data_IF_046875069340
#
_entry.id   IF_046875069340
#
_cell.length_a   1.000
_cell.length_b   1.000
_cell.length_c   1.000
_cell.angle_alpha   90.00
_cell.angle_beta   90.00
_cell.angle_gamma   90.00
#
_symmetry.space_group_name_H-M   'P 1'
#
loop_
_entity.id
_entity.type
_entity.pdbx_description
1 polymer ?
#
# COMPACT_ATOMS: atom_id res chain seq x y z
N UNK A 1 23.87 -13.30 67.88
CA UNK A 1 24.96 -13.11 68.48
C UNK A 1 26.43 -14.31 68.09
N UNK A 2 27.38 -13.85 67.45
CA UNK A 2 28.60 -14.60 67.32
C UNK A 2 28.17 -15.54 66.08
N UNK A 3 29.08 -16.17 65.31
CA UNK A 3 30.67 -15.19 64.45
C UNK A 3 31.20 -15.64 63.25
N UNK A 4 31.47 -14.83 62.16
CA UNK A 4 32.64 -14.97 61.31
C UNK A 4 33.26 -16.57 61.10
N UNK A 5 33.08 -16.16 59.89
CA UNK A 5 34.48 -15.83 58.95
C UNK A 5 35.75 -16.38 58.83
N UNK A 6 36.38 -16.80 57.51
CA UNK A 6 37.14 -16.50 56.40
C UNK A 6 37.78 -17.14 55.39
N UNK A 7 38.04 -16.27 54.47
CA UNK A 7 39.18 -16.16 53.61
C UNK A 7 38.62 -14.76 52.85
N UNK A 8 40.39 -14.17 52.21
CA UNK A 8 40.13 -13.03 51.66
C UNK A 8 40.63 -12.84 50.25
N UNK A 9 39.62 -11.65 49.47
CA UNK A 9 40.59 -11.16 48.40
C UNK A 9 41.37 -9.85 48.69
N UNK A 10 42.62 -9.66 48.14
CA UNK A 10 43.36 -8.28 47.80
C UNK A 10 43.58 -7.68 46.42
N UNK A 11 43.19 -7.07 46.36
CA UNK A 11 44.21 -5.50 45.50
C UNK A 11 44.93 -5.16 45.58
N UNK A 12 45.91 -4.86 44.59
CA UNK A 12 47.29 -3.26 44.86
C UNK A 12 47.50 -3.43 43.70
N UNK A 13 47.24 -1.61 43.30
CA UNK A 13 47.87 -0.83 41.88
C UNK A 13 49.31 -0.21 42.54
N UNK A 14 50.49 0.12 41.04
CA UNK A 14 50.95 0.75 41.26
C UNK A 14 51.23 1.55 39.92
N UNK A 15 51.72 3.07 39.84
CA UNK A 15 51.33 3.60 38.92
C UNK A 15 52.70 4.14 38.57
N UNK A 16 53.39 4.32 37.16
CA UNK A 16 54.31 5.18 36.81
C UNK A 16 54.68 6.19 35.56
N UNK A 17 55.36 7.14 35.63
CA UNK A 17 55.30 8.69 35.27
C UNK A 17 56.86 9.11 35.17
N UNK A 18 57.22 9.99 34.54
CA UNK A 18 56.92 10.32 32.98
C UNK A 18 59.03 10.01 32.10
N UNK A 19 58.50 10.34 30.85
CA UNK A 19 59.48 11.17 30.20
C UNK A 19 60.04 11.32 29.08
N UNK A 20 58.97 12.01 28.29
CA UNK A 20 59.84 12.99 26.90
C UNK A 20 60.67 12.27 25.73
N UNK A 21 60.25 11.91 24.38
CA UNK A 21 60.86 11.93 23.61
C UNK A 21 60.15 12.94 22.34
N UNK A 22 60.86 14.16 22.09
CA UNK A 22 60.40 15.08 20.83
C UNK A 22 61.22 14.61 19.51
N UNK A 23 60.25 14.03 18.22
CA UNK A 23 60.90 14.46 17.03
C UNK A 23 59.83 14.96 16.19
N UNK A 24 60.41 16.13 15.07
CA UNK A 24 59.53 16.50 14.50
C UNK A 24 59.44 15.95 13.11
N UNK A 25 58.19 16.18 12.38
CA UNK A 25 58.78 15.18 11.13
C UNK A 25 59.34 16.30 10.18
N UNK A 26 59.99 16.13 9.17
CA UNK A 26 60.61 16.57 7.76
C UNK A 26 59.20 17.25 7.01
N UNK A 27 59.60 18.33 6.73
CA UNK A 27 58.50 18.47 5.03
C UNK A 27 59.42 17.51 4.59
N UNK A 28 58.57 16.85 3.61
CA UNK A 28 58.86 15.84 2.07
C UNK A 28 57.97 16.35 1.05
N UNK A 29 58.59 16.79 -0.07
CA UNK A 29 57.89 17.34 -1.27
C UNK A 29 57.02 15.97 -1.72
N UNK A 30 56.41 16.18 -1.84
CA UNK A 30 55.59 15.14 -2.95
C UNK A 30 55.17 15.71 -3.98
N UNK A 31 55.00 15.27 -5.38
CA UNK A 31 55.12 15.83 -6.57
C UNK A 31 53.37 16.15 -7.08
N UNK A 32 53.29 17.34 -7.48
CA UNK A 32 51.62 17.31 -8.52
C UNK A 32 51.56 16.35 -9.28
N UNK A 33 49.83 15.93 -8.92
CA UNK A 33 49.54 15.21 -10.21
C UNK A 33 49.42 15.93 -11.20
N UNK A 34 48.98 15.21 -12.33
CA UNK A 34 48.97 16.23 -13.62
C UNK A 34 47.57 16.83 -13.74
N UNK A 35 47.60 17.61 -14.90
CA UNK A 35 46.19 18.35 -14.93
C UNK A 35 45.04 17.19 -15.50
N UNK A 36 44.14 17.49 -14.91
CA UNK A 36 42.50 16.84 -15.58
C UNK A 36 42.23 18.29 -16.15
N UNK A 37 41.99 17.77 -17.65
CA UNK A 37 40.92 18.50 -18.61
C UNK A 37 39.49 19.10 -18.11
N UNK A 38 40.21 20.61 -18.36
CA UNK A 38 38.77 21.93 -17.90
C UNK A 38 37.87 21.74 -19.21
N UNK A 39 36.78 20.23 -19.16
CA UNK A 39 35.65 20.31 -19.87
C UNK A 39 34.45 19.11 -19.64
N UNK A 40 33.81 19.50 -18.46
CA UNK A 40 32.53 18.90 -18.29
C UNK A 40 32.29 19.42 -16.93
N UNK A 41 31.92 20.83 -16.55
CA UNK A 41 31.55 21.00 -14.87
C UNK A 41 30.13 20.56 -15.41
N UNK A 42 29.11 20.11 -14.84
CA UNK A 42 27.98 19.74 -15.12
C UNK A 42 27.30 20.90 -14.29
N UNK A 43 26.88 22.78 -15.21
CA UNK A 43 26.72 24.05 -14.42
C UNK A 43 25.61 23.41 -13.91
N UNK A 44 25.33 23.78 -12.91
CA UNK A 44 23.63 23.93 -12.36
C UNK A 44 22.71 24.74 -13.59
N UNK A 45 22.12 23.64 -13.44
CA UNK A 45 20.60 23.89 -14.09
C UNK A 45 19.43 24.61 -13.03
N UNK A 46 19.96 25.92 -13.53
CA UNK A 46 18.67 26.76 -12.40
C UNK A 46 17.74 26.37 -12.53
N UNK A 47 17.37 26.11 -11.22
CA UNK A 47 15.83 25.80 -10.40
C UNK A 47 15.20 26.46 -11.13
N UNK A 48 14.10 26.44 -11.99
CA UNK A 48 13.31 26.73 -11.90
C UNK A 48 11.94 26.64 -11.07
N UNK A 49 12.02 27.74 -10.74
CA UNK A 49 10.68 27.79 -9.54
C UNK A 49 9.65 28.12 -10.14
N UNK A 50 9.36 28.56 -11.69
CA UNK A 50 8.12 27.86 -12.29
C UNK A 50 7.34 26.54 -11.72
N UNK A 51 5.74 26.96 -11.11
CA UNK A 51 5.32 25.73 -11.00
C UNK A 51 5.57 24.74 -12.28
N UNK A 52 6.16 24.01 -12.81
CA UNK A 52 5.65 23.00 -13.85
C UNK A 52 4.33 23.29 -13.99
N UNK A 53 3.34 23.17 -14.82
CA UNK A 53 1.95 23.13 -15.25
C UNK A 53 2.24 21.45 -15.40
N UNK A 54 2.65 20.31 -14.69
CA UNK A 54 1.88 18.57 -14.83
C UNK A 54 1.77 18.54 -13.72
N UNK A 55 0.84 17.75 -13.66
CA UNK A 55 -0.41 17.03 -12.76
C UNK A 55 0.38 17.28 -10.89
N UNK A 56 0.14 17.95 -10.02
CA UNK A 56 0.44 17.64 -7.97
C UNK A 56 0.49 16.36 -8.17
N UNK A 57 1.16 15.34 -7.77
CA UNK A 57 1.09 14.17 -7.05
C UNK A 57 -0.05 14.58 -5.84
N UNK A 58 -1.38 14.14 -5.53
CA UNK A 58 -2.03 14.22 -4.58
C UNK A 58 -1.47 14.30 -2.95
N UNK A 59 -0.72 13.24 -2.98
CA UNK A 59 0.01 12.72 -1.64
C UNK A 59 1.44 13.01 -1.58
N UNK A 60 2.33 13.89 -3.10
CA UNK A 60 3.63 13.41 -2.11
C UNK A 60 4.13 14.70 -1.51
N UNK A 61 5.09 14.51 -0.82
CA UNK A 61 5.03 15.99 0.38
C UNK A 61 5.63 17.01 -0.52
N UNK A 62 5.69 17.80 0.34
CA UNK A 62 6.68 18.95 -0.56
C UNK A 62 7.75 18.53 -0.02
N UNK A 63 8.54 19.05 -1.03
CA UNK A 63 10.40 19.05 -0.03
C UNK A 63 10.84 19.92 1.11
N UNK A 64 11.66 19.47 2.00
CA UNK A 64 11.27 20.19 3.34
C UNK A 64 13.05 21.07 3.18
N UNK A 65 13.27 21.02 1.73
CA UNK A 65 14.15 22.38 1.58
C UNK A 65 13.49 23.58 1.19
N UNK A 66 12.15 23.35 1.07
CA UNK A 66 11.16 24.75 1.04
C UNK A 66 11.39 25.49 2.37
N UNK A 67 12.04 27.19 2.06
CA UNK A 67 12.67 27.83 3.17
C UNK A 67 13.64 27.53 4.16
N UNK A 68 14.09 26.54 3.52
CA UNK A 68 15.85 26.35 4.18
C UNK A 68 16.79 27.09 3.23
N UNK A 69 17.93 27.61 4.01
CA UNK A 69 19.24 27.95 3.34
C UNK A 69 20.05 27.04 2.61
N UNK A 70 19.68 25.66 2.49
CA UNK A 70 20.67 24.67 2.22
C UNK A 70 19.74 23.74 1.30
N UNK A 71 20.42 23.03 0.05
CA UNK A 71 19.43 22.22 -0.52
C UNK A 71 19.22 21.56 -0.39
N UNK A 72 17.78 20.20 -0.86
CA UNK A 72 17.85 19.04 -0.35
C UNK A 72 18.58 17.84 -0.45
N UNK A 73 19.52 18.07 -1.21
CA UNK A 73 20.92 17.43 -1.26
C UNK A 73 21.83 17.30 -0.09
N UNK A 74 22.03 18.53 0.63
CA UNK A 74 23.01 18.40 2.30
C UNK A 74 22.00 18.15 3.59
N UNK A 75 20.64 17.63 3.20
CA UNK A 75 19.79 17.11 4.56
C UNK A 75 20.44 15.60 4.87
N UNK A 76 20.30 15.43 6.08
CA UNK A 76 20.62 13.57 6.51
C UNK A 76 19.83 12.83 5.92
N UNK A 77 19.95 11.24 5.97
CA UNK A 77 18.64 10.63 5.62
C UNK A 77 17.87 10.42 6.75
N UNK A 78 16.88 10.42 6.29
CA UNK A 78 15.73 10.59 6.88
C UNK A 78 15.73 9.10 7.71
N UNK A 79 15.23 9.30 9.27
CA UNK A 79 14.87 8.66 10.25
C UNK A 79 14.76 7.23 10.06
N UNK A 80 14.01 6.91 8.86
CA UNK A 80 13.28 5.92 8.57
C UNK A 80 14.22 4.90 8.54
N UNK A 81 15.21 5.13 7.82
CA UNK A 81 16.70 4.37 6.88
C UNK A 81 16.85 3.73 8.29
N UNK A 82 16.92 3.74 9.29
CA UNK A 82 17.21 2.92 10.58
C UNK A 82 16.66 2.45 11.62
N UNK A 83 15.34 3.43 11.81
CA UNK A 83 14.33 3.01 12.66
C UNK A 83 13.03 3.34 12.05
N UNK A 84 12.49 2.10 11.11
CA UNK A 84 11.69 2.23 10.31
C UNK A 84 10.20 2.85 10.66
N UNK A 85 9.33 2.93 12.28
CA UNK A 85 8.62 3.56 12.85
C UNK A 85 8.92 5.15 13.00
N UNK A 86 9.86 6.10 12.80
CA UNK A 86 10.40 7.20 12.87
C UNK A 86 9.69 7.72 11.49
N UNK A 87 9.92 9.01 11.30
CA UNK A 87 9.89 10.42 10.30
C UNK A 87 10.63 9.95 8.94
N UNK A 88 10.39 9.79 7.97
CA UNK A 88 10.55 9.50 6.38
C UNK A 88 9.98 8.37 5.54
N UNK A 89 10.38 8.29 4.46
CA UNK A 89 9.75 7.74 3.69
C UNK A 89 10.69 6.35 3.84
N UNK A 90 9.23 5.42 3.26
CA UNK A 90 9.32 4.23 3.63
C UNK A 90 8.59 3.14 2.91
N UNK A 91 9.45 2.48 2.22
CA UNK A 91 8.96 1.12 1.48
C UNK A 91 8.44 -0.42 2.39
N UNK A 92 7.32 -0.53 1.97
CA UNK A 92 6.25 -1.34 2.80
C UNK A 92 6.91 -2.95 2.27
N UNK A 93 6.00 -2.97 1.26
CA UNK A 93 6.24 -4.08 0.18
C UNK A 93 7.63 -4.02 -0.94
N UNK A 94 8.62 -5.07 -0.16
CA UNK A 94 10.14 -4.91 -0.90
C UNK A 94 10.41 -5.61 -1.82
N UNK A 95 9.29 -6.41 -2.59
CA UNK A 95 9.50 -7.30 -4.11
C UNK A 95 9.24 -6.16 -4.75
N UNK A 96 10.27 -6.65 -6.54
CA UNK A 96 9.46 -5.61 -7.96
C UNK A 96 10.60 -4.13 -7.42
N UNK A 97 9.74 -3.42 -8.58
CA UNK A 97 10.32 -1.99 -8.80
C UNK A 97 8.82 -1.28 -8.72
N UNK A 98 9.20 -0.22 -8.04
CA UNK A 98 7.99 0.68 -7.56
C UNK A 98 8.90 2.26 -8.39
N UNK A 99 8.30 2.92 -8.67
CA UNK A 99 7.40 4.01 -9.56
C UNK A 99 7.18 5.03 -8.79
N UNK A 100 7.81 5.68 -7.64
CA UNK A 100 6.62 6.95 -6.87
C UNK A 100 6.20 8.14 -7.75
N UNK A 101 6.75 8.34 -8.79
CA UNK A 101 6.02 9.61 -9.37
C UNK A 101 4.96 9.08 -10.71
N UNK A 102 5.21 8.45 -11.29
CA UNK A 102 4.42 7.57 -11.98
C UNK A 102 2.81 6.93 -10.91
N UNK A 103 3.11 6.60 -9.96
CA UNK A 103 2.44 5.72 -8.67
C UNK A 103 2.07 4.23 -9.81
N UNK A 104 3.19 3.61 -10.06
CA UNK A 104 3.04 2.45 -10.56
C UNK A 104 4.31 1.35 -10.10
N UNK A 105 4.01 -0.25 -9.88
CA UNK A 105 4.92 -0.99 -9.18
C UNK A 105 4.80 -2.38 -10.08
N UNK A 106 5.73 -3.14 -10.27
CA UNK A 106 6.20 -4.05 -11.15
C UNK A 106 6.21 -5.07 -9.85
N UNK A 107 5.73 -5.72 -9.89
CA UNK A 107 6.31 -7.63 -9.22
C UNK A 107 5.93 -8.57 -9.42
N UNK A 108 6.72 -9.67 -9.08
CA UNK A 108 6.57 -11.27 -9.46
C UNK A 108 5.26 -11.78 -10.06
N UNK A 109 5.22 -11.74 -11.23
CA UNK A 109 3.90 -12.95 -11.37
C UNK A 109 4.05 -14.34 -11.21
N UNK A 110 3.11 -14.55 -10.73
CA UNK A 110 3.06 -16.48 -10.35
C UNK A 110 2.45 -17.11 -11.26
N UNK A 111 2.52 -18.67 -12.06
CA UNK A 111 1.98 -19.40 -12.84
C UNK A 111 1.52 -20.47 -11.79
N UNK A 112 0.02 -21.00 -11.43
CA UNK A 112 -0.78 -22.15 -11.00
C UNK A 112 -1.75 -22.77 -12.02
N UNK A 113 -2.41 -23.17 -11.20
CA UNK A 113 -3.77 -23.96 -12.06
C UNK A 113 -4.84 -24.10 -11.23
N UNK A 114 -5.96 -24.30 -11.61
CA UNK A 114 -6.99 -24.86 -10.55
C UNK A 114 -6.81 -26.61 -10.64
N UNK A 115 -7.84 -27.22 -9.65
CA UNK A 115 -7.80 -28.68 -9.80
C UNK A 115 -8.07 -29.46 -11.24
N UNK A 116 -8.70 -28.65 -12.01
CA UNK A 116 -9.57 -28.54 -13.60
C UNK A 116 -7.95 -28.98 -14.67
N UNK A 117 -7.18 -28.23 -14.14
CA UNK A 117 -6.34 -27.67 -14.62
C UNK A 117 -6.09 -26.53 -15.44
N UNK A 118 -7.17 -25.68 -15.33
CA UNK A 118 -7.06 -24.00 -16.39
C UNK A 118 -6.50 -23.49 -15.49
N UNK A 119 -5.75 -22.79 -16.10
CA UNK A 119 -4.17 -21.55 -15.55
C UNK A 119 -4.90 -21.09 -15.08
N UNK A 120 -4.02 -20.69 -14.05
CA UNK A 120 -3.66 -19.04 -12.98
C UNK A 120 -2.86 -18.21 -12.94
N UNK A 121 -2.74 -17.23 -13.26
CA UNK A 121 -2.21 -16.02 -13.33
C UNK A 121 -1.99 -15.37 -11.92
N UNK A 122 -1.83 -15.33 -10.84
CA UNK A 122 -1.31 -14.50 -9.74
C UNK A 122 -0.40 -13.87 -9.29
N UNK A 123 -0.68 -12.67 -8.24
CA UNK A 123 0.67 -12.39 -7.65
C UNK A 123 0.67 -12.91 -5.81
N UNK A 124 1.74 -12.46 -5.45
CA UNK A 124 1.82 -12.35 -3.68
C UNK A 124 2.05 -10.96 -3.53
N UNK A 125 1.38 -10.58 -2.27
CA UNK A 125 1.21 -9.09 -1.96
C UNK A 125 1.77 -9.45 -0.35
N UNK A 126 0.61 -9.76 0.60
CA UNK A 126 0.84 -10.33 1.67
C UNK A 126 0.69 -12.20 2.30
N UNK A 127 1.44 -12.20 3.89
CA UNK A 127 1.54 -13.49 4.52
C UNK A 127 1.08 -13.19 6.05
N UNK A 128 0.44 -14.36 6.43
CA UNK A 128 0.53 -14.72 7.84
C UNK A 128 2.28 -15.13 8.52
N UNK A 129 2.75 -15.50 7.41
CA UNK A 129 4.48 -16.13 7.71
C UNK A 129 5.10 -14.63 7.70
N UNK A 130 5.59 -14.67 8.86
CA UNK A 130 6.60 -12.58 9.19
C UNK A 130 8.06 -13.50 8.20
N UNK A 131 8.13 -14.72 8.42
CA UNK A 131 9.76 -15.03 7.76
C UNK A 131 9.70 -15.54 6.35
N UNK A 132 8.90 -15.81 5.62
CA UNK A 132 8.55 -15.75 4.12
C UNK A 132 8.24 -14.09 3.87
N UNK A 133 7.08 -13.12 4.17
CA UNK A 133 7.43 -12.06 4.20
C UNK A 133 8.53 -10.98 3.96
N UNK A 134 9.50 -11.16 5.16
CA UNK A 134 10.71 -10.63 5.21
C UNK A 134 11.79 -11.54 4.22
N UNK A 135 11.63 -12.44 3.70
CA UNK A 135 12.88 -13.08 2.79
C UNK A 135 12.08 -12.82 0.91
N UNK A 136 10.89 -12.65 1.04
CA UNK A 136 10.44 -12.48 -0.67
C UNK A 136 9.95 -10.70 -0.55
N UNK A 137 10.09 -10.50 0.13
CA UNK A 137 9.38 -8.81 0.11
C UNK A 137 8.18 -8.73 0.21
N UNK A 138 7.21 -9.20 0.86
CA UNK A 138 5.42 -8.88 1.00
C UNK A 138 5.47 -8.26 2.30
N UNK A 139 4.22 -8.03 2.35
CA UNK A 139 3.95 -7.93 3.97
C UNK A 139 3.38 -8.76 4.56
N UNK A 140 3.73 -8.17 6.17
CA UNK A 140 3.12 -9.50 7.15
C UNK A 140 1.98 -8.85 7.74
N UNK A 141 0.98 -9.59 7.56
CA UNK A 141 -0.03 -9.43 7.68
C UNK A 141 -1.00 -10.72 8.86
N UNK A 142 -0.67 -9.93 9.83
CA UNK A 142 -1.03 -11.27 11.20
C UNK A 142 -2.43 -11.61 11.43
N UNK A 143 -3.38 -10.48 10.96
CA UNK A 143 -4.79 -10.58 10.97
C UNK A 143 -5.22 -11.51 10.36
N UNK A 144 -4.88 -11.69 8.62
CA UNK A 144 -5.15 -12.92 7.97
C UNK A 144 -5.42 -14.29 8.58
N UNK A 145 -4.77 -14.26 9.56
CA UNK A 145 -4.73 -15.59 10.25
C UNK A 145 -6.13 -16.26 11.00
N UNK A 146 -7.34 -15.11 11.36
CA UNK A 146 -8.66 -15.35 11.26
C UNK A 146 -9.65 -15.41 10.43
N UNK A 147 -9.06 -15.20 8.75
CA UNK A 147 -9.97 -14.49 7.47
C UNK A 147 -10.15 -16.21 7.24
N UNK A 148 -9.63 -17.52 7.38
CA UNK A 148 -10.23 -18.90 7.16
C UNK A 148 -11.03 -19.11 8.08
N UNK A 149 -12.35 -18.37 7.48
CA UNK A 149 -14.07 -18.61 7.98
C UNK A 149 -14.85 -18.77 6.93
N UNK A 150 -15.53 -19.93 6.87
CA UNK A 150 -16.61 -19.62 5.89
C UNK A 150 -16.46 -19.98 4.52
N UNK A 151 -15.76 -19.71 4.21
CA UNK A 151 -14.50 -19.89 2.69
C UNK A 151 -14.33 -18.89 2.12
N UNK A 152 -13.79 -18.01 2.96
CA UNK A 152 -13.40 -16.80 2.64
C UNK A 152 -11.50 -17.12 2.43
N UNK A 153 -11.23 -17.68 2.21
CA UNK A 153 -9.91 -18.02 1.67
C UNK A 153 -10.09 -19.93 1.30
N UNK A 154 -9.08 -19.63 -0.50
CA UNK A 154 -9.13 -20.95 -0.95
C UNK A 154 -8.15 -21.82 -0.52
N UNK A 155 -8.25 -23.46 0.27
CA UNK A 155 -7.34 -24.22 -0.17
C UNK A 155 -6.59 -24.40 -0.84
N UNK A 156 -5.31 -24.84 -0.88
CA UNK A 156 -4.33 -25.07 -2.06
C UNK A 156 -3.30 -25.78 -1.82
N UNK A 157 -2.82 -26.32 -2.83
CA UNK A 157 -1.47 -27.32 -2.76
C UNK A 157 -0.47 -26.82 -3.01
N UNK A 158 0.89 -27.15 -2.90
CA UNK A 158 2.19 -26.78 -3.29
C UNK A 158 2.52 -27.91 -3.86
N UNK A 159 2.85 -27.86 -5.23
CA UNK A 159 3.07 -29.28 -6.22
C UNK A 159 4.38 -29.39 -6.10
N UNK A 160 5.19 -30.66 -6.64
CA UNK A 160 6.59 -31.37 -6.08
C UNK A 160 7.71 -29.62 -7.21
N UNK A 161 7.06 -29.53 -8.62
CA UNK A 161 7.60 -28.28 -9.76
C UNK A 161 7.89 -27.15 -8.99
N UNK A 162 7.32 -26.82 -7.77
CA UNK A 162 6.69 -25.63 -6.90
C UNK A 162 5.54 -24.38 -7.33
N UNK A 163 4.88 -25.24 -8.24
CA UNK A 163 3.81 -24.42 -8.77
C UNK A 163 2.40 -24.66 -7.66
N UNK A 164 1.69 -24.21 -7.78
CA UNK A 164 0.28 -24.11 -6.82
C UNK A 164 -0.72 -24.38 -7.51
N UNK A 165 -1.12 -25.49 -7.08
CA UNK A 165 -2.90 -26.01 -7.14
C UNK A 165 -4.03 -25.73 -6.80
N UNK A 166 -5.05 -24.68 -6.73
CA UNK A 166 -6.04 -24.06 -6.04
C UNK A 166 -6.92 -25.00 -6.31
N UNK A 167 -7.98 -25.03 -5.03
CA UNK A 167 -9.08 -26.69 -5.01
C UNK A 167 -10.23 -25.73 -5.70
N UNK A 168 -10.43 -24.05 -6.20
CA UNK A 168 -11.61 -23.52 -6.26
C UNK A 168 -11.31 -21.94 -6.37
N UNK A 169 -12.33 -21.65 -6.83
CA UNK A 169 -12.39 -19.92 -7.50
C UNK A 169 -11.76 -19.57 -8.69
N UNK A 170 -12.51 -19.53 -9.72
CA UNK A 170 -12.22 -18.47 -10.88
C UNK A 170 -12.55 -17.24 -11.14
N UNK A 171 -11.76 -16.87 -11.88
CA UNK A 171 -12.54 -15.03 -12.34
C UNK A 171 -12.53 -15.11 -13.94
N UNK A 172 -13.66 -14.33 -14.24
CA UNK A 172 -13.87 -14.14 -16.09
C UNK A 172 -13.44 -12.52 -15.51
N UNK A 173 -12.45 -12.00 -17.03
CA UNK A 173 -11.95 -10.88 -17.12
C UNK A 173 -12.66 -10.38 -18.83
N UNK A 174 -13.96 -11.27 -19.41
CA UNK A 174 -14.36 -10.76 -20.45
C UNK A 174 -15.33 -9.49 -20.26
N UNK A 175 -16.19 -9.52 -18.96
CA UNK A 175 -16.98 -8.32 -18.44
C UNK A 175 -16.28 -6.80 -19.38
N UNK A 176 -17.11 -6.12 -19.51
CA UNK A 176 -16.39 -4.44 -19.71
C UNK A 176 -16.82 -3.55 -18.53
N UNK A 177 -15.51 -2.72 -18.19
CA UNK A 177 -15.62 -1.82 -16.52
C UNK A 177 -16.74 -1.08 -16.93
N UNK A 178 -17.98 -0.99 -16.59
CA UNK A 178 -18.93 0.23 -16.71
C UNK A 178 -18.75 0.88 -15.83
N UNK A 179 -18.69 2.26 -15.36
CA UNK A 179 -19.03 3.37 -14.41
C UNK A 179 -19.41 5.06 -14.87
N UNK A 180 -20.56 5.16 -14.04
CA UNK A 180 -20.89 6.19 -14.45
C UNK A 180 -21.27 7.02 -13.22
N UNK A 181 -20.71 8.40 -13.07
CA UNK A 181 -21.30 9.07 -11.70
C UNK A 181 -23.14 9.38 -11.70
N UNK A 182 -23.47 9.76 -10.58
CA UNK A 182 -24.51 10.07 -9.97
C UNK A 182 -25.50 11.34 -10.64
N UNK A 183 -26.41 12.12 -10.28
CA UNK A 183 -27.23 12.90 -11.25
C UNK A 183 -26.62 14.47 -10.37
N UNK A 184 -26.46 15.03 -11.57
CA UNK A 184 -26.05 16.65 -11.20
C UNK A 184 -25.28 16.66 -9.64
N UNK A 185 -25.25 17.51 -8.61
CA UNK A 185 -24.03 17.95 -7.94
C UNK A 185 -23.92 16.59 -6.57
N UNK A 186 -24.29 15.57 -7.43
CA UNK A 186 -24.16 14.37 -6.63
C UNK A 186 -23.50 13.34 -7.30
N UNK A 187 -22.29 12.75 -7.56
CA UNK A 187 -21.65 11.95 -8.02
C UNK A 187 -21.68 10.42 -7.18
N UNK A 188 -21.78 10.62 -6.18
CA UNK A 188 -22.14 9.17 -5.31
C UNK A 188 -23.31 9.19 -4.66
N UNK A 189 -24.53 7.83 -4.81
CA UNK A 189 -23.97 6.94 -5.51
C UNK A 189 -23.68 7.01 -7.22
N UNK A 190 -22.66 6.33 -7.51
CA UNK A 190 -22.75 5.92 -9.13
C UNK A 190 -24.51 5.90 -10.30
N UNK A 191 -24.16 5.98 -11.09
CA UNK A 191 -25.80 5.61 -11.92
C UNK A 191 -25.31 4.71 -12.88
N UNK A 192 -24.24 4.16 -12.97
CA UNK A 192 -23.45 2.62 -13.22
C UNK A 192 -22.37 2.60 -12.65
N UNK A 193 -22.52 1.00 -12.60
CA UNK A 193 -21.44 0.28 -11.66
C UNK A 193 -21.25 -1.33 -11.76
N UNK A 194 -20.34 -1.40 -12.65
CA UNK A 194 -20.52 -3.14 -12.97
C UNK A 194 -18.69 -3.47 -13.32
N UNK A 195 -18.15 -3.91 -12.75
CA UNK A 195 -17.00 -4.26 -12.45
C UNK A 195 -16.58 -5.12 -13.68
N UNK A 196 -14.96 -4.62 -14.65
CA UNK A 196 -14.42 -5.47 -15.51
C UNK A 196 -14.28 -6.66 -15.14
N UNK A 197 -13.70 -6.81 -13.79
CA UNK A 197 -13.51 -8.41 -13.15
C UNK A 197 -14.36 -9.17 -12.30
N UNK A 198 -15.11 -10.09 -12.72
CA UNK A 198 -16.34 -11.16 -12.01
C UNK A 198 -15.51 -12.23 -11.39
N UNK A 199 -15.47 -12.17 -10.32
CA UNK A 199 -15.00 -13.72 -9.16
C UNK A 199 -16.12 -14.63 -9.49
N UNK A 200 -16.11 -15.60 -9.51
CA UNK A 200 -17.31 -16.45 -8.94
C UNK A 200 -17.93 -16.77 -7.37
N UNK A 201 -18.48 -17.51 -7.14
CA UNK A 201 -19.09 -17.55 -6.10
C UNK A 201 -18.01 -17.71 -5.08
N UNK A 202 -16.77 -18.71 -5.02
CA UNK A 202 -15.57 -19.21 -4.52
C UNK A 202 -14.82 -18.24 -4.51
N UNK A 203 -14.98 -17.66 -5.23
CA UNK A 203 -13.59 -16.52 -5.44
C UNK A 203 -13.07 -15.68 -4.29
N UNK A 204 -11.88 -15.48 -3.92
CA UNK A 204 -11.17 -14.69 -2.74
C UNK A 204 -9.86 -14.44 -3.39
N UNK A 205 -9.33 -13.26 -3.04
CA UNK A 205 -7.51 -13.68 -2.95
C UNK A 205 -7.00 -13.85 -2.36
N UNK A 206 -7.89 -14.85 -1.05
CA UNK A 206 -6.97 -15.42 0.29
C UNK A 206 -6.58 -16.83 -0.16
N UNK A 207 -5.51 -17.41 -0.51
CA UNK A 207 -5.21 -18.68 -0.41
C UNK A 207 -4.41 -18.99 1.17
N UNK A 208 -4.30 -20.92 1.01
CA UNK A 208 -4.10 -21.25 2.14
C UNK A 208 -3.31 -22.51 1.77
N UNK A 209 -1.83 -22.62 1.41
CA UNK A 209 -0.77 -23.72 1.74
C UNK A 209 -1.10 -24.97 2.22
N UNK A 210 -1.97 -25.99 2.44
CA UNK A 210 -2.54 -27.10 3.42
C UNK A 210 -1.57 -27.76 3.56
N UNK A 211 -0.60 -28.62 2.29
CA UNK A 211 0.80 -29.41 2.32
C UNK A 211 1.61 -28.69 3.00
N UNK A 212 1.86 -27.18 3.11
CA UNK A 212 3.32 -26.49 3.12
C UNK A 212 3.25 -25.31 3.94
N UNK A 213 3.14 -25.36 5.49
CA UNK A 213 3.20 -24.26 6.39
C UNK A 213 2.20 -24.04 7.17
N UNK A 214 1.26 -24.33 6.24
CA UNK A 214 -0.16 -23.78 6.61
C UNK A 214 -0.95 -22.50 6.83
N UNK A 215 0.28 -21.73 6.03
CA UNK A 215 0.15 -20.29 6.25
C UNK A 215 -0.99 -19.60 4.89
N UNK A 216 -1.47 -18.35 5.13
CA UNK A 216 -2.09 -17.65 4.28
C UNK A 216 -1.79 -16.60 3.77
N UNK A 217 -1.70 -16.18 2.13
CA UNK A 217 -1.03 -15.58 1.64
C UNK A 217 -2.68 -14.48 1.12
N UNK A 218 -1.70 -13.58 0.87
CA UNK A 218 -2.92 -12.73 -0.07
C UNK A 218 -2.52 -13.22 -1.57
N UNK A 219 -3.59 -13.27 -2.42
CA UNK A 219 -2.92 -14.50 -3.86
C UNK A 219 -3.71 -13.96 -4.92
N UNK A 220 -4.26 -12.50 -5.21
CA UNK A 220 -5.27 -12.08 -6.60
C UNK A 220 -4.63 -12.99 -7.22
N UNK A 221 -6.16 -13.33 -8.15
CA UNK A 221 -6.03 -13.42 -9.24
C UNK A 221 -5.70 -12.55 -10.59
N UNK A 222 -4.66 -12.51 -11.61
CA UNK A 222 -4.63 -11.02 -12.47
C UNK A 222 -5.14 -11.73 -13.18
N UNK A 223 -4.92 -13.00 -14.06
CA UNK A 223 -5.26 -13.45 -15.57
C UNK A 223 -5.92 -15.00 -15.52
N UNK A 224 -6.76 -15.30 -16.01
CA UNK A 224 -7.12 -16.54 -15.83
C UNK A 224 -8.13 -17.31 -16.93
N UNK A 225 -7.64 -18.69 -17.24
CA UNK A 225 -8.04 -19.83 -18.30
C UNK A 225 -7.38 -19.41 -19.38
N UNK A 226 -6.22 -18.98 -19.90
CA UNK A 226 -5.65 -17.84 -21.19
C UNK A 226 -3.81 -18.69 -21.20
N UNK A 227 -3.62 -18.69 -22.25
CA UNK A 227 -1.95 -19.01 -22.52
C UNK A 227 -1.03 -17.90 -22.40
N UNK A 228 0.34 -17.92 -21.86
CA UNK A 228 1.33 -16.97 -21.54
C UNK A 228 1.09 -16.22 -22.89
N UNK A 229 1.01 -16.24 -23.75
CA UNK A 229 1.45 -15.75 -25.31
C UNK A 229 0.18 -14.75 -25.76
N UNK A 230 -1.20 -15.21 -24.97
CA UNK A 230 -2.32 -14.28 -25.29
C UNK A 230 -2.22 -13.08 -24.44
N UNK A 231 -1.71 -13.01 -23.22
CA UNK A 231 -1.51 -11.74 -22.32
C UNK A 231 0.06 -11.41 -22.31
N UNK A 232 0.71 -11.43 -23.29
CA UNK A 232 2.25 -11.10 -23.31
C UNK A 232 1.79 -9.27 -23.25
N UNK A 233 1.78 -8.60 -22.58
CA UNK A 233 1.84 -7.00 -23.15
C UNK A 233 2.62 -6.22 -22.08
N UNK A 234 3.97 -6.83 -22.20
CA UNK A 234 5.05 -6.39 -21.20
C UNK A 234 5.57 -4.91 -21.94
N UNK A 235 5.19 -4.01 -23.37
CA UNK A 235 5.43 -2.68 -23.60
C UNK A 235 3.99 -2.20 -23.00
N UNK A 236 3.52 -3.06 -22.13
CA UNK A 236 2.37 -1.86 -21.45
C UNK A 236 0.94 -2.34 -22.66
N UNK A 237 -0.11 -1.39 -22.23
CA UNK A 237 -1.09 -1.58 -22.93
C UNK A 237 -2.41 -2.89 -22.76
N UNK A 238 -2.12 -3.47 -21.65
CA UNK A 238 -2.72 -4.30 -21.23
C UNK A 238 -4.58 -4.83 -21.83
N UNK A 239 -4.59 -6.05 -22.29
CA UNK A 239 -6.46 -6.35 -22.83
C UNK A 239 -7.23 -6.90 -21.38
N UNK A 240 -7.89 -5.63 -21.22
CA UNK A 240 -8.53 -5.99 -19.56
C UNK A 240 -9.51 -6.67 -20.02
N UNK A 241 -9.92 -7.70 -20.98
CA UNK A 241 -10.67 -8.88 -21.13
C UNK A 241 -10.27 -10.13 -20.94
N UNK A 242 -9.15 -10.02 -20.85
CA UNK A 242 -7.73 -11.23 -20.72
C UNK A 242 -7.38 -10.78 -18.83
N UNK A 243 -7.13 -9.73 -18.49
CA UNK A 243 -6.09 -9.52 -17.51
C UNK A 243 -7.26 -8.52 -16.73
N UNK A 244 -6.87 -8.51 -15.15
CA UNK A 244 -7.51 -7.12 -14.32
C UNK A 244 -7.27 -6.10 -14.54
N UNK A 245 -8.03 -5.07 -14.17
CA UNK A 245 -8.92 -3.97 -14.57
C UNK A 245 -6.81 -2.80 -14.25
N UNK A 246 -6.78 -2.80 -13.27
CA UNK A 246 -5.35 -2.84 -12.84
C UNK A 246 -4.33 -2.62 -13.60
N UNK A 247 -3.81 -3.93 -14.20
CA UNK A 247 -2.65 -4.31 -14.58
C UNK A 247 -2.78 -3.34 -15.80
N UNK A 248 -0.94 -2.24 -15.96
CA UNK A 248 -0.59 -1.75 -16.92
C UNK A 248 0.30 -2.27 -17.83
N UNK A 249 0.81 -3.70 -17.39
CA UNK A 249 1.88 -4.20 -18.41
C UNK A 249 1.67 -5.84 -17.72
N UNK A 250 2.42 -6.77 -18.49
CA UNK A 250 2.19 -7.95 -18.13
C UNK A 250 3.24 -9.11 -19.08
N UNK A 251 3.75 -9.21 -18.35
CA UNK A 251 4.92 -9.98 -19.00
C UNK A 251 5.13 -11.49 -18.60
N UNK A 252 4.79 -12.74 -19.23
CA UNK A 252 4.65 -14.16 -18.51
C UNK A 252 6.58 -15.08 -18.96
N UNK A 253 6.84 -14.29 -19.96
CA UNK A 253 8.53 -14.53 -20.37
C UNK A 253 9.71 -13.77 -19.35
N UNK A 254 9.11 -13.43 -18.53
CA UNK A 254 9.65 -12.29 -17.45
C UNK A 254 9.68 -12.86 -16.24
N UNK A 255 8.06 -13.09 -15.97
CA UNK A 255 7.30 -13.35 -14.90
C UNK A 255 7.31 -12.06 -14.10
N UNK A 256 6.79 -11.18 -14.87
CA UNK A 256 6.46 -9.65 -14.18
C UNK A 256 5.08 -9.61 -14.74
N UNK A 257 4.75 -7.99 -13.93
CA UNK A 257 3.32 -7.61 -13.95
C UNK A 257 3.05 -6.20 -13.48
N UNK A 258 3.33 -5.70 -13.89
CA UNK A 258 2.87 -3.51 -13.74
C UNK A 258 1.53 -3.37 -13.06
N UNK A 259 1.22 -2.95 -11.83
CA UNK A 259 0.00 -2.40 -11.66
C UNK A 259 0.17 -0.93 -11.56
N UNK A 260 -0.94 -0.01 -12.18
CA UNK A 260 -1.22 1.35 -11.18
C UNK A 260 -1.60 1.28 -9.78
N UNK A 261 -0.46 2.24 -8.92
CA UNK A 261 -1.31 2.28 -7.67
C UNK A 261 -2.22 3.62 -7.04
N UNK A 262 -2.74 3.64 -6.19
CA UNK A 262 -3.37 4.41 -5.48
C UNK A 262 -3.42 4.85 -4.43
N UNK A 263 -3.36 6.76 -4.88
CA UNK A 263 -3.09 7.48 -3.14
C UNK A 263 -3.82 7.47 -2.05
N UNK A 264 -3.41 7.82 -1.20
CA UNK A 264 -4.33 7.52 0.38
C UNK A 264 -3.40 8.01 1.39
N UNK A 265 -4.04 8.05 2.54
CA UNK A 265 -3.54 8.65 3.45
C UNK A 265 -3.39 7.61 5.05
N UNK A 266 -2.63 7.42 5.72
CA UNK A 266 -2.72 6.62 7.31
C UNK A 266 -2.11 7.97 8.35
N UNK A 267 -2.76 7.90 9.48
CA UNK A 267 -2.27 8.83 10.57
C UNK A 267 -1.33 10.20 10.22
N UNK A 268 -2.27 11.00 9.12
CA UNK A 268 -1.40 11.98 8.24
C UNK A 268 -0.06 11.86 8.04
N UNK A 269 0.24 10.77 7.35
CA UNK A 269 1.40 10.35 6.69
C UNK A 269 0.76 10.00 5.04
N UNK A 270 0.57 10.58 3.70
CA UNK A 270 0.47 9.93 2.58
C UNK A 270 1.20 8.41 2.39
N UNK A 271 0.39 7.94 1.71
CA UNK A 271 0.59 6.30 1.20
C UNK A 271 0.70 6.18 -0.20
N UNK A 272 1.08 5.20 -0.68
CA UNK A 272 0.72 4.51 -1.97
C UNK A 272 0.48 2.94 -1.80
N UNK A 273 -0.88 2.75 -2.28
CA UNK A 273 -1.24 1.40 -2.13
C UNK A 273 -1.55 0.62 -3.19
N UNK A 274 -1.70 -0.80 -3.39
CA UNK A 274 -2.27 -1.10 -4.33
C UNK A 274 -3.74 -1.44 -4.03
N UNK A 275 -4.97 -1.98 -5.49
CA UNK A 275 -5.76 -2.42 -4.63
C UNK A 275 -6.08 -3.35 -6.19
N UNK A 276 -6.87 -4.37 -5.56
CA UNK A 276 -6.80 -5.81 -6.47
C UNK A 276 -8.44 -6.52 -6.18
N UNK A 277 -9.00 -6.77 -5.10
CA UNK A 277 -10.20 -7.10 -4.83
C UNK A 277 -11.49 -5.98 -4.16
N UNK A 278 -12.94 -6.69 -4.07
CA UNK A 278 -13.76 -6.31 -3.50
C UNK A 278 -14.61 -7.14 -3.48
N UNK A 279 -14.96 -7.28 -2.04
CA UNK A 279 -16.59 -7.84 -1.90
C UNK A 279 -17.74 -7.58 -1.75
N UNK A 280 -18.10 -6.20 -2.42
CA UNK A 280 -19.01 -5.72 -3.37
C UNK A 280 -19.10 -5.42 -4.53
N UNK A 281 -19.93 -5.71 -5.48
CA UNK A 281 -19.59 -5.19 -7.49
C UNK A 281 -19.84 -4.00 -7.60
N UNK A 282 -20.27 -2.94 -6.73
CA UNK A 282 -20.52 -1.16 -6.83
C UNK A 282 -18.90 -0.84 -6.17
N UNK A 283 -18.28 -1.54 -5.33
CA UNK A 283 -16.74 -0.77 -4.78
C UNK A 283 -15.81 -1.35 -5.93
N UNK A 284 -16.24 -3.10 -5.94
CA UNK A 284 -15.43 -3.61 -7.32
C UNK A 284 -15.42 -2.93 -8.63
N UNK A 285 -16.21 -2.12 -9.17
CA UNK A 285 -16.49 -1.17 -9.91
C UNK A 285 -15.97 0.40 -9.85
N UNK A 286 -16.02 0.84 -8.81
CA UNK A 286 -15.66 2.20 -8.23
C UNK A 286 -14.01 2.02 -8.07
N UNK A 287 -13.25 1.14 -7.59
CA UNK A 287 -11.35 0.67 -7.60
C UNK A 287 -11.35 0.16 -8.80
N UNK A 288 -11.62 -0.10 -9.56
CA UNK A 288 -10.88 -1.06 -10.77
C UNK A 288 -10.45 -2.02 -10.74
N UNK A 289 -11.34 -2.85 -9.76
CA UNK A 289 -10.85 -4.17 -9.56
C UNK A 289 -11.73 -5.27 -9.20
N UNK A 290 -10.87 -6.71 -9.03
CA UNK A 290 -11.70 -8.28 -9.38
C UNK A 290 -13.04 -8.00 -8.04
N UNK A 291 -14.33 -8.06 -8.30
CA UNK A 291 -15.74 -8.87 -7.66
C UNK A 291 -14.93 -9.73 -7.03
N UNK A 292 -15.12 -10.33 -5.67
CA UNK A 292 -14.43 -10.99 -4.92
C UNK A 292 -15.65 -11.36 -3.84
N UNK A 293 -16.87 -12.16 -4.52
CA UNK A 293 -17.58 -12.84 -3.47
C UNK A 293 -17.53 -13.43 -2.57
N UNK A 294 -16.50 -14.49 -2.38
CA UNK A 294 -16.14 -14.67 -1.13
C UNK A 294 -15.46 -14.62 0.57
N UNK A 295 -14.61 -13.07 -0.16
CA UNK A 295 -14.58 -12.02 0.69
C UNK A 295 -15.38 -11.58 1.59
N UNK A 296 -17.18 -11.50 1.28
CA UNK A 296 -17.96 -11.33 2.18
C UNK A 296 -18.59 -12.35 3.47
N UNK A 297 -17.64 -13.11 3.12
CA UNK A 297 -17.67 -14.24 4.51
C UNK A 297 -16.83 -14.15 5.59
N UNK A 298 -15.89 -12.87 5.43
CA UNK A 298 -14.84 -12.36 6.10
C UNK A 298 -16.20 -11.51 7.23
N UNK A 299 -15.68 -11.71 8.66
CA UNK A 299 -16.59 -10.63 9.89
C UNK A 299 -16.20 -9.57 10.03
N UNK A 300 -16.83 -8.27 9.36
CA UNK A 300 -16.56 -6.46 9.19
C UNK A 300 -17.10 -5.83 10.62
N UNK A 301 -16.56 -4.84 11.11
CA UNK A 301 -17.85 -4.29 12.15
C UNK A 301 -16.76 -4.51 13.53
N UNK A 302 -15.32 -5.51 13.63
CA UNK A 302 -14.93 -5.83 14.53
C UNK A 302 -12.98 -5.74 14.81
N UNK A 303 -12.68 -4.38 13.62
CA UNK A 303 -11.20 -4.47 13.12
C UNK A 303 -10.25 -4.37 14.70
N UNK A 304 -10.52 -3.45 15.06
CA UNK A 304 -9.63 -3.48 16.81
C UNK A 304 -9.44 -4.90 17.53
N UNK A 305 -10.57 -5.70 17.35
CA UNK A 305 -11.55 -6.59 17.93
C UNK A 305 -10.43 -7.61 17.84
N UNK A 306 -10.55 -8.65 18.96
CA UNK A 306 -9.64 -9.82 18.83
C UNK A 306 -10.29 -11.25 17.78
N UNK A 307 -9.61 -11.90 17.21
CA UNK A 307 -10.13 -12.46 16.51
C UNK A 307 -10.44 -11.98 14.87
N UNK A 308 -10.29 -10.97 14.47
CA UNK A 308 -10.83 -9.96 13.61
C UNK A 308 -9.19 -10.28 12.37
N UNK A 309 -10.03 -10.17 11.22
CA UNK A 309 -9.20 -10.39 9.87
C UNK A 309 -8.92 -8.80 9.06
N UNK A 310 -9.98 -7.92 9.40
CA UNK A 310 -9.50 -6.38 8.64
C UNK A 310 -9.06 -5.87 9.58
N UNK A 311 -8.63 -4.34 8.71
CA UNK A 311 -8.30 -3.06 9.36
C UNK A 311 -9.34 -1.95 8.77
N UNK A 312 -9.77 -0.93 9.50
CA UNK A 312 -10.37 0.07 8.99
C UNK A 312 -10.10 0.89 8.09
N UNK A 313 -10.61 1.24 6.78
CA UNK A 313 -10.69 2.05 6.10
C UNK A 313 -11.75 3.29 5.86
N UNK A 314 -11.45 4.79 5.88
CA UNK A 314 -12.31 5.60 5.85
C UNK A 314 -12.55 6.41 4.11
N UNK A 315 -14.14 5.97 3.77
CA UNK A 315 -14.08 6.86 2.56
C UNK A 315 -14.77 7.49 2.57
N UNK A 316 -15.07 8.54 2.21
CA UNK A 316 -16.19 9.91 1.94
C UNK A 316 -16.94 10.02 0.67
N UNK A 317 -18.09 9.93 0.94
CA UNK A 317 -18.80 9.67 -0.59
C UNK A 317 -19.27 11.22 -1.08
N UNK A 318 -18.85 12.36 -0.13
CA UNK A 318 -19.10 13.91 -0.91
C UNK A 318 -17.65 14.87 -0.21
N UNK A 319 -16.55 14.18 -0.05
CA UNK A 319 -15.59 15.13 0.71
C UNK A 319 -15.38 16.50 -0.70
N UNK A 320 -14.31 17.21 -0.64
CA UNK A 320 -14.32 18.42 -1.62
C UNK A 320 -13.62 17.73 -2.85
N UNK A 321 -14.24 18.40 -3.94
CA UNK A 321 -13.98 18.07 -5.24
C UNK A 321 -13.34 19.30 -6.52
N UNK A 322 -12.87 19.01 -7.52
CA UNK A 322 -12.14 19.87 -8.27
C UNK A 322 -10.89 19.15 -8.75
N UNK A 323 -11.01 19.15 -9.76
CA UNK A 323 -9.54 18.64 -10.18
C UNK A 323 -7.98 19.57 -9.49
N UNK A 324 -8.34 20.51 -9.90
CA UNK A 324 -7.09 21.44 -9.32
C UNK A 324 -7.50 22.03 -7.71
N UNK A 325 -8.14 21.30 -7.11
CA UNK A 325 -8.44 21.11 -6.11
C UNK A 325 -7.39 20.26 -4.98
N UNK A 326 -6.50 21.19 -3.99
CA UNK A 326 -5.34 20.49 -3.06
C UNK A 326 -6.30 19.71 -2.17
N UNK A 327 -7.55 20.22 -1.94
CA UNK A 327 -8.22 19.44 -0.91
C UNK A 327 -9.50 18.25 -1.45
N UNK A 328 -9.22 18.31 -2.70
CA UNK A 328 -10.01 17.25 -3.40
C UNK A 328 -9.58 15.78 -2.50
N UNK A 329 -11.37 14.95 -2.67
CA UNK A 329 -10.98 13.63 -1.81
C UNK A 329 -12.33 13.52 -1.28
N UNK A 330 -12.78 11.50 -1.97
CA UNK A 330 -13.93 10.81 -1.64
C UNK A 330 -14.24 10.30 -3.02
N UNK A 331 -14.89 9.30 -2.89
CA UNK A 331 -15.73 8.74 -4.12
C UNK A 331 -16.70 9.60 -5.29
N UNK A 332 -16.77 10.51 -4.58
CA UNK A 332 -17.20 11.89 -5.42
C UNK A 332 -16.46 12.16 -6.61
N UNK A 333 -15.37 12.61 -5.84
CA UNK A 333 -14.36 12.95 -6.56
C UNK A 333 -13.31 12.09 -7.42
N UNK A 334 -13.69 10.45 -7.34
CA UNK A 334 -12.73 9.51 -7.94
C UNK A 334 -13.86 9.07 -9.54
N UNK A 335 -15.51 9.20 -9.43
CA UNK A 335 -16.46 8.86 -9.73
C UNK A 335 -16.16 10.02 -10.95
N UNK A 336 -15.60 11.38 -10.64
CA UNK A 336 -15.48 12.56 -11.32
C UNK A 336 -14.51 12.98 -12.58
N UNK A 337 -13.44 11.46 -12.22
CA UNK A 337 -11.90 11.48 -12.62
C UNK A 337 -11.10 13.04 -12.56
N UNK A 338 -11.61 13.22 -11.16
CA UNK A 338 -10.53 14.24 -10.64
C UNK A 338 -9.67 14.32 -10.05
N UNK A 339 -8.64 13.16 -10.77
CA UNK A 339 -7.56 12.66 -9.89
C UNK A 339 -7.28 11.27 -9.89
N UNK A 340 -6.43 10.45 -9.55
CA UNK A 340 -5.54 9.13 -8.91
C UNK A 340 -6.27 8.59 -7.55
N UNK A 341 -7.87 8.07 -7.67
CA UNK A 341 -8.70 7.63 -6.66
C UNK A 341 -9.19 8.42 -5.88
N UNK A 342 -9.66 8.32 -4.76
CA UNK A 342 -10.63 8.77 -3.58
C UNK A 342 -9.70 9.31 -2.37
N UNK A 343 -8.72 9.29 -2.26
CA UNK A 343 -7.78 9.97 -1.31
C UNK A 343 -8.30 9.15 0.22
N UNK A 344 -8.80 7.53 -0.09
CA UNK A 344 -8.87 7.05 1.30
C UNK A 344 -7.79 6.92 2.56
N UNK A 345 -8.89 7.36 3.84
CA UNK A 345 -8.16 7.56 4.67
C UNK A 345 -8.26 5.79 5.51
N UNK A 346 -6.95 5.18 5.88
CA UNK A 346 -6.08 4.25 6.52
C UNK A 346 -6.17 3.77 8.28
N UNK A 347 -6.44 3.21 8.69
CA UNK A 347 -5.94 2.94 10.03
C UNK A 347 -4.85 1.93 10.17
N UNK A 348 -5.02 1.29 10.81
CA UNK A 348 -3.15 0.59 11.08
C UNK A 348 -2.81 0.06 9.95
N UNK A 349 -1.93 0.45 8.93
CA UNK A 349 -0.71 0.27 8.19
C UNK A 349 0.52 0.02 9.10
N UNK A 350 1.35 -0.87 8.12
CA UNK A 350 2.79 -1.54 8.58
C UNK A 350 3.43 -0.09 9.66
N UNK A 351 4.22 -0.71 10.23
CA UNK A 351 5.48 0.72 11.40
C UNK A 351 4.37 1.58 11.89
N UNK A 352 3.25 1.44 11.49
CA UNK A 352 2.41 2.74 12.24
C UNK A 352 1.74 2.23 13.46
N UNK A 353 0.92 0.90 12.97
CA UNK A 353 0.29 -0.07 14.04
C UNK A 353 0.97 -1.60 13.42
N UNK A 354 0.58 -2.76 14.56
CA UNK A 354 1.05 -3.76 14.37
C UNK A 354 -0.16 -4.81 13.93
N UNK A 355 -1.17 -4.58 13.73
CA UNK A 355 -2.54 -5.16 13.66
C UNK A 355 -2.86 -4.97 12.13
N UNK A 356 -1.64 -4.91 11.04
CA UNK A 356 -2.30 -4.36 9.87
C UNK A 356 -2.31 -5.74 8.88
N UNK A 357 -3.70 -5.40 8.17
CA UNK A 357 -4.53 -6.44 7.45
C UNK A 357 -4.26 -5.96 6.40
N UNK A 358 -4.29 -6.44 5.02
CA UNK A 358 -5.02 -5.55 3.52
C UNK A 358 -6.45 -5.87 3.60
N UNK A 359 -6.51 -6.29 4.20
CA UNK A 359 -8.46 -6.17 4.27
C UNK A 359 -8.99 -4.95 4.98
N UNK A 360 -9.64 -4.24 4.10
CA UNK A 360 -10.44 -3.37 4.75
C UNK A 360 -11.42 -2.93 4.61
N UNK A 361 -12.14 -3.24 5.91
CA UNK A 361 -13.83 -2.62 6.24
C UNK A 361 -13.92 -1.12 6.17
N UNK A 362 -14.66 -0.89 4.85
CA UNK A 362 -14.97 0.22 4.36
C UNK A 362 -16.12 0.97 5.08
N UNK A 363 -15.69 2.23 6.13
CA UNK A 363 -16.31 2.95 7.11
C UNK A 363 -16.69 4.10 5.83
N UNK A 364 -18.00 4.16 5.57
CA UNK A 364 -18.53 4.92 4.28
C UNK A 364 -19.05 6.46 5.27
N UNK A 365 -18.38 7.50 5.09
CA UNK A 365 -18.82 8.97 5.86
C UNK A 365 -19.25 10.15 4.76
N UNK A 366 -20.27 10.91 5.40
CA UNK A 366 -20.96 11.92 4.26
C UNK A 366 -21.31 12.95 4.85
N UNK A 367 -20.08 14.14 4.82
CA UNK A 367 -20.17 15.47 5.32
C UNK A 367 -21.64 15.91 4.92
N UNK A 368 -22.04 16.18 6.22
CA UNK A 368 -23.05 17.11 6.60
C UNK A 368 -23.40 18.24 5.99
N UNK A 369 -25.27 18.79 5.34
CA UNK A 369 -25.12 19.84 4.79
C UNK A 369 -24.67 21.13 5.57
N UNK A 370 -24.96 21.43 7.25
CA UNK A 370 -24.50 21.77 8.18
C UNK A 370 -23.11 22.09 7.77
N UNK A 371 -22.46 20.69 7.63
CA UNK A 371 -20.85 21.47 7.82
C UNK A 371 -20.50 21.99 6.02
N UNK A 372 -20.91 21.75 5.55
CA UNK A 372 -20.88 22.06 4.08
C UNK A 372 -21.08 23.89 4.10
N UNK A 373 -22.23 24.15 4.31
CA UNK A 373 -23.03 25.43 4.54
C UNK A 373 -21.69 26.28 5.48
N UNK A 374 -20.98 25.65 6.75
CA UNK A 374 -20.26 26.15 7.90
C UNK A 374 -19.25 26.41 6.66
N UNK A 375 -18.49 25.55 6.13
CA UNK A 375 -17.82 25.77 5.41
C UNK A 375 -16.32 24.68 5.79
N UNK A 376 -16.54 23.79 6.76
CA UNK A 376 -15.65 22.44 7.85
C UNK A 376 -15.12 22.02 6.61
N UNK A 377 -15.96 21.77 5.51
CA UNK A 377 -15.44 20.08 4.47
C UNK A 377 -14.19 20.59 4.20
N UNK A 378 -13.89 19.92 4.28
CA UNK A 378 -12.02 19.54 4.11
C UNK A 378 -11.51 18.15 3.72
N UNK A 379 -10.27 18.31 3.12
CA UNK A 379 -9.77 16.97 2.94
C UNK A 379 -9.01 16.34 5.05
N UNK A 380 -9.63 14.94 4.46
CA UNK A 380 -10.11 13.92 6.29
C UNK A 380 -8.50 13.62 5.67
N UNK A 381 -7.27 13.68 6.49
CA UNK A 381 -5.77 13.29 6.82
C UNK A 381 -5.80 12.10 7.52
N UNK A 382 -6.68 11.92 8.67
CA UNK A 382 -5.88 10.79 9.90
C UNK A 382 -7.27 10.31 10.41
N UNK A 383 -7.24 9.14 11.07
CA UNK A 383 -8.51 8.49 11.48
C UNK A 383 -9.30 9.64 12.44
N UNK A 384 -8.62 9.85 13.24
CA UNK A 384 -9.12 10.51 14.83
C UNK A 384 -9.34 11.80 14.38
N UNK A 385 -9.00 12.60 13.38
CA UNK A 385 -9.55 14.01 12.71
C UNK A 385 -10.98 13.60 11.84
N UNK A 386 -11.39 12.32 11.60
CA UNK A 386 -12.29 11.89 11.09
C UNK A 386 -13.33 11.28 11.88
N UNK A 387 -12.87 10.83 12.96
CA UNK A 387 -14.16 10.38 13.88
C UNK A 387 -14.30 11.64 14.84
N UNK A 388 -12.95 12.75 15.22
CA UNK A 388 -13.78 14.02 15.27
C UNK A 388 -14.99 14.38 15.08
N UNK A 389 -15.00 14.45 13.33
CA UNK A 389 -16.13 15.09 12.99
C UNK A 389 -16.75 14.10 12.80
N UNK A 390 -17.10 13.07 12.98
CA UNK A 390 -18.11 12.12 13.39
C UNK A 390 -18.66 12.37 14.53
N UNK A 391 -18.17 12.74 15.84
CA UNK A 391 -18.47 12.83 17.47
C UNK A 391 -19.47 14.16 17.08
N UNK A 392 -18.98 15.13 16.35
CA UNK A 392 -19.92 16.26 16.20
C UNK A 392 -20.87 16.52 15.55
N UNK A 393 -20.86 15.34 15.14
CA UNK A 393 -22.19 15.08 13.94
C UNK A 393 -22.09 15.91 12.67
N UNK A 394 -20.56 16.31 12.50
CA UNK A 394 -20.55 17.14 10.98
C UNK A 394 -19.92 16.03 9.67
N UNK A 395 -19.17 15.13 10.02
CA UNK A 395 -20.10 13.59 9.46
C UNK A 395 -20.81 12.50 9.59
N UNK A 396 -21.83 11.76 9.07
CA UNK A 396 -22.67 11.09 9.07
C UNK A 396 -22.57 9.37 8.41
N UNK A 397 -22.98 8.39 8.55
CA UNK A 397 -23.07 7.94 7.45
C UNK A 397 -24.30 8.51 6.47
N UNK A 398 -24.17 7.50 5.15
CA UNK A 398 -25.03 8.02 4.15
C UNK A 398 -26.57 8.52 4.22
N UNK A 399 -27.04 9.25 3.85
CA UNK A 399 -28.47 9.48 4.23
C UNK A 399 -28.45 10.17 5.47
N UNK A 400 -27.62 10.34 6.35
CA UNK A 400 -27.79 10.87 8.06
C UNK A 400 -27.55 9.38 8.41
N UNK A 401 -27.69 8.14 7.95
CA UNK A 401 -27.43 7.12 8.72
C UNK A 401 -26.00 7.35 10.13
N UNK A 402 -26.38 6.47 11.32
CA UNK A 402 -24.76 6.08 12.39
C UNK A 402 -23.80 6.14 11.34
N UNK A 403 -22.78 6.59 11.61
CA UNK A 403 -21.51 6.20 10.75
C UNK A 403 -20.77 5.03 11.14
N UNK A 404 -20.09 4.31 10.57
CA UNK A 404 -19.53 3.03 10.54
C UNK A 404 -19.36 1.76 9.34
N UNK A 405 -19.15 0.50 9.62
CA UNK A 405 -18.76 -0.47 8.59
C UNK A 405 -20.29 -0.10 7.53
N UNK A 406 -19.51 -0.44 6.35
CA UNK A 406 -20.44 -0.33 5.08
C UNK A 406 -21.36 -2.15 4.91
N UNK A 407 -20.20 -3.34 5.64
CA UNK A 407 -20.23 -4.23 5.10
C UNK A 407 -19.45 -4.31 4.08
N UNK A 408 -18.46 -3.82 3.33
CA UNK A 408 -17.93 -4.18 2.29
C UNK A 408 -16.63 -4.15 2.52
N UNK A 409 -15.19 -5.32 2.39
CA UNK A 409 -14.12 -5.11 2.36
C UNK A 409 -13.52 -4.42 0.79
N UNK A 410 -12.72 -4.01 0.97
CA UNK A 410 -11.71 -4.07 -0.32
C UNK A 410 -10.06 -4.56 0.09
N UNK A 411 -9.60 -5.20 -0.68
CA UNK A 411 -7.98 -5.83 -0.79
C UNK A 411 -6.91 -4.88 -1.16
N UNK A 412 -6.57 -3.75 -0.19
CA UNK A 412 -5.59 -3.00 -0.48
C UNK A 412 -4.20 -3.26 0.16
N UNK A 413 -3.14 -3.91 -0.08
CA UNK A 413 -2.13 -3.64 0.09
C UNK A 413 -1.12 -2.58 0.00
N UNK A 414 -0.19 -2.21 1.32
CA UNK A 414 0.52 -1.21 1.50
C UNK A 414 1.67 -0.71 0.79
N UNK A 415 2.09 -0.35 0.35
CA UNK A 415 3.29 0.08 -0.98
C UNK A 415 4.32 0.56 -0.06
N UNK A 416 3.75 1.90 -0.05
CA UNK A 416 4.92 2.45 0.24
C UNK A 416 4.38 3.81 1.15
N UNK A 417 5.17 4.33 2.28
CA UNK A 417 4.56 5.03 2.84
C UNK A 417 5.61 6.85 3.02
N UNK A 418 5.02 7.83 2.80
CA UNK A 418 6.30 8.93 2.57
C UNK A 418 6.78 9.53 3.60
N UNK A 419 6.06 9.94 4.85
CA UNK A 419 6.51 10.21 6.15
C UNK A 419 6.33 9.21 7.11
#
# INVERSE_FOLDING_TARGET
MDRRLARPFIWLSIAAVLLIGAVAPSLAQTENPPAVDEQSTPTARDLDLTPEAGGTDDVQPAPPSIGADIPLTYFGPPPSTFQKELVGPLRLMRQGELDEDAGTMTIPLYKGQLTDGRSVWYVLTDTTDEGNANSLGLLHAPKLAYANVSGAVREATLEQDLTVTFEKGTVDFSPELVIAPGEGDKPFPPSQAEPGAVGDADYTPLMRLGNAGGHIYNAPIVAFDVEPGDISFCDGNADHSLVHDKVLAICPEEMTVTFELVPGISFARPVLYLTVDASDAMSAAIEGVTFAPALSNVRVGFDDGAFSAVERLFALTNGPSGADNPQRQGLGSALMKEGRGPLNVFGGVPTIALDYSPLWDVNIGTWTDEAIDNGYRSRMIDEFQLLGMVQEGFITGPDGAPFGSSGVIVNCPIVFRFL
#
